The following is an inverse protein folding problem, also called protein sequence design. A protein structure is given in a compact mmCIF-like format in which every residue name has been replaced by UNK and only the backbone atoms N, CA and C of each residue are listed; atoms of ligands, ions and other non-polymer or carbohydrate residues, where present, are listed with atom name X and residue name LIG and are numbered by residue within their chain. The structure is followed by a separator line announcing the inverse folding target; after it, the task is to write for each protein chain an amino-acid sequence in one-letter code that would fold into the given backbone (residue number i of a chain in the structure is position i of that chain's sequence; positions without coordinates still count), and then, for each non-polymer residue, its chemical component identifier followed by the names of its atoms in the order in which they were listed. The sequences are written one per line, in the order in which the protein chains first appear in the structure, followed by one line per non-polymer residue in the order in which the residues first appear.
data_IF_924699718111
#
_entry.id   IF_924699718111
#
_cell.length_a   1.000
_cell.length_b   1.000
_cell.length_c   1.000
_cell.angle_alpha   90.00
_cell.angle_beta   90.00
_cell.angle_gamma   90.00
#
_symmetry.space_group_name_H-M   'P 1'
#
loop_
_entity.id
_entity.type
_entity.pdbx_description
1 polymer ?
#
# COMPACT_ATOMS: atom_id res chain seq x y z
N UNK A 1 -20.69 -8.97 -2.27
CA UNK A 1 -20.09 -9.47 -3.26
C UNK A 1 -18.97 -8.62 -3.85
N UNK A 2 -18.70 -7.26 -3.60
CA UNK A 2 -17.16 -6.83 -3.48
C UNK A 2 -16.57 -7.44 -2.66
N UNK A 3 -16.61 -7.50 -0.97
CA UNK A 3 -15.60 -8.29 -0.30
C UNK A 3 -15.10 -9.22 -0.17
N UNK A 4 -16.14 -10.02 -1.48
CA UNK A 4 -15.55 -11.24 -2.03
C UNK A 4 -14.56 -11.86 -2.97
N UNK A 5 -14.70 -10.95 -4.16
CA UNK A 5 -13.37 -10.44 -4.44
C UNK A 5 -12.38 -9.72 -4.30
N UNK A 6 -12.16 -8.85 -3.00
CA UNK A 6 -11.13 -8.67 -2.62
C UNK A 6 -10.52 -9.71 -2.11
N UNK A 7 -10.78 -10.83 -1.28
CA UNK A 7 -10.82 -11.97 -1.03
C UNK A 7 -9.96 -12.78 -1.68
N UNK A 8 -10.71 -13.03 -3.20
CA UNK A 8 -9.90 -13.98 -4.78
C UNK A 8 -8.91 -13.61 -4.70
N UNK A 9 -8.51 -12.38 -5.24
CA UNK A 9 -8.02 -11.82 -5.54
C UNK A 9 -6.30 -11.77 -4.71
N UNK A 10 -6.73 -11.65 -3.88
CA UNK A 10 -4.93 -12.13 -2.96
C UNK A 10 -5.16 -13.96 -2.61
N UNK A 11 -5.97 -14.61 -2.75
CA UNK A 11 -5.71 -15.38 -2.78
C UNK A 11 -5.05 -16.80 -3.69
N UNK A 12 -4.92 -16.08 -4.77
CA UNK A 12 -4.40 -16.84 -6.36
C UNK A 12 -3.37 -16.91 -6.37
N UNK A 13 -2.24 -16.93 -5.08
CA UNK A 13 -0.94 -17.48 -5.23
C UNK A 13 -0.88 -18.85 -4.71
N UNK A 14 -1.38 -19.68 -5.79
CA UNK A 14 -0.77 -21.25 -5.01
C UNK A 14 0.27 -21.63 -4.33
N UNK A 15 0.74 -21.95 -2.61
CA UNK A 15 1.66 -22.06 -2.05
C UNK A 15 2.16 -20.92 -1.11
N UNK A 16 1.51 -19.65 -1.14
CA UNK A 16 1.34 -18.93 0.32
C UNK A 16 0.93 -19.49 0.98
N UNK A 17 1.38 -18.93 2.61
CA UNK A 17 0.94 -19.27 3.72
C UNK A 17 -0.20 -18.01 3.78
N UNK A 18 -1.00 -18.80 4.83
CA UNK A 18 -2.13 -18.20 4.87
C UNK A 18 -1.53 -16.96 6.14
N UNK A 19 -1.61 -15.87 5.95
CA UNK A 19 -1.15 -14.89 6.94
C UNK A 19 -2.47 -15.01 7.97
N UNK A 20 -2.74 -15.70 8.99
CA UNK A 20 -3.92 -15.30 10.27
C UNK A 20 -3.97 -13.89 10.74
N UNK A 21 -2.92 -13.72 11.50
CA UNK A 21 -2.61 -12.77 12.58
C UNK A 21 -1.72 -11.20 12.07
N UNK A 22 -2.22 -10.20 12.30
CA UNK A 22 -1.12 -8.80 12.39
C UNK A 22 -0.13 -9.13 12.23
N UNK A 23 0.69 -10.10 13.91
CA UNK A 23 1.68 -10.11 14.58
C UNK A 23 2.66 -11.18 12.70
N UNK A 24 2.15 -12.20 12.46
CA UNK A 24 2.10 -13.01 11.66
C UNK A 24 2.87 -11.74 10.53
N UNK A 25 1.75 -10.85 9.44
CA UNK A 25 2.00 -10.23 8.86
C UNK A 25 2.99 -9.35 8.87
N UNK A 26 3.16 -8.51 10.29
CA UNK A 26 4.30 -8.09 10.43
C UNK A 26 5.93 -8.84 10.32
N UNK A 27 5.84 -10.11 10.68
CA UNK A 27 6.92 -10.95 11.05
C UNK A 27 7.05 -11.38 9.41
N UNK A 28 6.52 -12.00 8.65
CA UNK A 28 6.57 -12.36 6.81
C UNK A 28 7.13 -10.90 6.50
N UNK A 29 6.53 -9.84 6.56
CA UNK A 29 6.87 -8.58 6.21
C UNK A 29 8.80 -8.20 6.39
N UNK A 30 8.97 -8.46 7.63
CA UNK A 30 10.39 -7.86 8.13
C UNK A 30 11.27 -9.20 7.66
N UNK A 31 10.95 -10.53 7.35
CA UNK A 31 11.68 -11.15 7.07
C UNK A 31 11.94 -10.99 5.32
N UNK A 32 11.12 -10.76 4.53
CA UNK A 32 11.01 -10.52 3.15
C UNK A 32 11.98 -8.97 2.97
N UNK A 33 11.79 -8.10 3.85
CA UNK A 33 12.29 -6.46 3.82
C UNK A 33 13.90 -6.86 4.32
N UNK A 34 13.91 -7.02 5.56
CA UNK A 34 15.20 -7.34 5.97
C UNK A 34 16.43 -8.20 5.35
N UNK A 35 15.75 -9.00 4.73
CA UNK A 35 16.85 -10.08 4.27
C UNK A 35 17.43 -10.77 5.09
N UNK A 36 16.88 -11.41 6.79
CA UNK A 36 17.24 -11.59 7.92
C UNK A 36 17.51 -13.06 7.37
N UNK A 37 17.99 -14.05 7.61
CA UNK A 37 18.03 -15.26 7.89
C UNK A 37 17.61 -15.35 9.63
N UNK A 38 16.76 -16.88 9.07
CA UNK A 38 16.25 -17.44 10.88
C UNK A 38 14.86 -17.30 11.04
N UNK A 39 14.31 -17.36 12.22
CA UNK A 39 13.09 -17.75 12.72
C UNK A 39 12.73 -16.26 13.17
N UNK A 40 12.37 -14.89 12.80
CA UNK A 40 12.14 -14.23 13.90
C UNK A 40 10.76 -14.23 14.56
N UNK A 41 10.99 -13.51 16.19
CA UNK A 41 9.52 -13.96 16.61
C UNK A 41 9.20 -12.56 16.92
N UNK A 42 7.71 -11.83 16.55
CA UNK A 42 7.16 -10.97 16.88
C UNK A 42 7.47 -10.29 18.51
N UNK A 43 7.75 -9.23 18.29
CA UNK A 43 8.20 -7.89 19.03
C UNK A 43 7.47 -6.91 18.75
N UNK A 44 7.38 -6.04 20.15
CA UNK A 44 6.76 -4.35 20.12
C UNK A 44 7.80 -3.56 19.33
N UNK A 45 9.07 -3.87 19.72
CA UNK A 45 10.21 -3.45 19.31
C UNK A 45 10.24 -3.45 17.62
N UNK A 46 10.46 -4.45 17.16
CA UNK A 46 10.16 -4.79 15.85
C UNK A 46 9.18 -4.00 14.81
N UNK A 47 7.60 -3.70 15.42
CA UNK A 47 6.77 -3.07 15.25
C UNK A 47 7.51 -1.38 15.21
N UNK A 48 7.87 -0.98 16.25
CA UNK A 48 8.40 0.35 15.94
C UNK A 48 9.60 0.55 15.33
N UNK A 49 10.52 -0.14 14.63
CA UNK A 49 11.82 -0.46 14.26
C UNK A 49 11.23 -0.28 12.67
N UNK A 50 10.09 -1.53 12.51
CA UNK A 50 9.46 -0.71 11.05
C UNK A 50 8.66 0.68 10.57
N UNK A 51 7.62 1.07 11.67
CA UNK A 51 7.36 2.10 11.81
C UNK A 51 8.57 2.89 11.49
N UNK A 52 9.41 3.13 11.88
CA UNK A 52 10.64 4.34 12.18
C UNK A 52 11.05 4.38 11.03
N UNK A 53 11.29 2.95 10.47
CA UNK A 53 12.64 3.14 8.77
C UNK A 53 11.14 3.04 7.58
N UNK A 54 9.81 3.11 7.68
CA UNK A 54 9.07 3.32 6.42
C UNK A 54 8.17 4.77 7.13
N UNK A 55 8.51 5.49 8.00
CA UNK A 55 7.18 5.97 8.02
C UNK A 55 8.11 7.61 8.56
N UNK A 56 9.29 7.14 9.39
CA UNK A 56 10.38 8.09 9.17
C UNK A 56 10.71 9.13 7.98
N UNK A 57 11.01 8.36 7.29
CA UNK A 57 11.34 8.32 6.21
C UNK A 57 10.17 9.32 5.43
N UNK A 58 10.06 10.38 5.25
CA UNK A 58 8.66 11.39 4.59
C UNK A 58 8.95 11.34 3.28
N UNK A 59 8.20 10.57 2.23
CA UNK A 59 8.26 10.73 0.91
C UNK A 59 7.33 11.68 0.46
N UNK A 60 7.62 13.14 0.33
CA UNK A 60 6.88 13.92 -0.43
C UNK A 60 6.48 14.10 -1.67
N UNK A 61 4.95 14.09 -1.85
CA UNK A 61 4.41 14.30 -3.25
C UNK A 61 4.75 15.91 -3.61
N UNK A 62 4.29 16.56 -2.95
CA UNK A 62 4.09 18.41 -3.00
C UNK A 62 3.04 18.41 -3.27
N UNK A 63 2.45 19.79 -3.87
CA UNK A 63 1.24 19.68 -3.73
C UNK A 63 0.74 19.29 -4.85
N UNK A 64 1.38 19.41 -6.38
CA UNK A 64 0.89 18.70 -7.22
C UNK A 64 0.39 17.46 -6.72
N UNK A 65 1.38 16.78 -6.25
CA UNK A 65 1.22 15.40 -6.21
C UNK A 65 0.42 14.80 -5.42
N UNK A 66 0.37 15.43 -4.33
CA UNK A 66 -1.25 15.45 -3.29
C UNK A 66 -2.34 15.85 -3.96
N UNK A 67 -2.11 16.63 -5.21
CA UNK A 67 -3.89 16.90 -6.00
C UNK A 67 -3.66 15.60 -6.66
N UNK A 68 -2.80 15.21 -7.55
CA UNK A 68 -3.18 14.05 -8.69
C UNK A 68 -3.54 13.38 -7.77
N UNK A 69 -2.90 12.42 -6.31
CA UNK A 69 -3.12 11.90 -5.57
C UNK A 69 -4.50 11.63 -5.26
N UNK A 70 -5.01 12.34 -5.15
CA UNK A 70 -6.49 12.55 -4.71
C UNK A 70 -7.31 12.80 -5.46
N UNK A 71 -7.23 13.25 -6.72
CA UNK A 71 -8.13 12.69 -8.13
C UNK A 71 -7.83 11.40 -8.40
N UNK A 72 -6.42 11.11 -8.43
CA UNK A 72 -6.66 9.58 -8.94
C UNK A 72 -7.18 8.19 -8.43
N UNK A 73 -7.04 8.67 -6.91
CA UNK A 73 -7.47 7.55 -5.72
C UNK A 73 -8.74 8.27 -5.13
N UNK A 74 -9.35 8.85 -5.45
CA UNK A 74 -10.84 9.78 -4.95
C UNK A 74 -10.66 10.14 -3.51
N UNK A 75 -9.73 10.72 -2.64
CA UNK A 75 -9.29 10.99 -1.74
C UNK A 75 -9.40 12.65 -1.70
N UNK A 76 -10.36 13.06 -0.48
CA UNK A 76 -9.97 14.57 0.11
C UNK A 76 -9.58 14.50 1.54
N UNK A 77 -8.07 14.61 0.94
CA UNK A 77 -7.20 14.90 1.67
C UNK A 77 -6.70 16.54 1.38
N UNK A 78 -5.92 17.02 2.39
CA UNK A 78 -6.03 18.88 2.29
C UNK A 78 -4.46 18.99 1.31
N UNK A 79 -4.33 19.76 0.30
CA UNK A 79 -3.56 19.51 -0.40
C UNK A 79 -2.40 20.54 0.21
N UNK A 80 -2.48 20.98 0.80
CA UNK A 80 -1.03 21.47 2.50
C UNK A 80 -0.54 20.38 2.62
N UNK A 81 -1.22 18.97 2.84
CA UNK A 81 -0.31 17.95 3.40
C UNK A 81 0.82 17.17 2.05
N UNK A 82 1.79 17.83 1.87
CA UNK A 82 2.68 17.35 1.00
C UNK A 82 3.16 15.91 1.11
N UNK A 83 2.75 15.35 2.34
CA UNK A 83 3.43 14.00 2.62
C UNK A 83 2.78 13.09 1.89
N UNK A 84 3.43 11.58 1.68
CA UNK A 84 2.03 10.85 1.65
C UNK A 84 2.04 10.21 2.93
N UNK A 85 0.77 9.61 2.68
CA UNK A 85 -0.12 9.16 4.06
C UNK A 85 -0.23 7.27 4.50
N UNK A 86 -0.16 6.67 4.51
CA UNK A 86 -0.85 5.50 4.95
C UNK A 86 -2.01 5.60 4.08
N UNK A 87 -3.11 6.21 4.03
CA UNK A 87 -4.44 5.84 3.29
C UNK A 87 -3.87 6.34 2.08
N UNK A 88 -3.04 6.56 1.50
CA UNK A 88 -2.71 6.90 0.41
C UNK A 88 -2.44 5.40 -0.31
N UNK A 89 -1.32 4.73 0.62
CA UNK A 89 -1.29 3.46 -0.34
C UNK A 89 -2.11 1.97 0.10
N UNK A 90 -3.32 2.25 1.41
CA UNK A 90 -4.53 1.59 1.01
C UNK A 90 -5.14 1.76 -0.16
N UNK A 91 -5.22 3.05 -0.73
CA UNK A 91 -6.35 3.72 -1.39
C UNK A 91 -5.81 3.41 -2.73
N UNK A 92 -4.35 3.19 -3.02
CA UNK A 92 -3.58 3.22 -4.20
C UNK A 92 -3.49 1.04 -4.54
N UNK A 93 -4.03 0.66 -3.26
CA UNK A 93 -4.06 -1.23 -3.18
C UNK A 93 -5.34 -1.37 -3.67
N UNK A 94 -6.24 -0.54 -3.08
CA UNK A 94 -7.66 -1.18 -3.24
C UNK A 94 -8.12 -0.71 -4.87
N UNK A 95 -7.32 0.79 -5.56
CA UNK A 95 -7.33 0.89 -6.62
C UNK A 95 -6.85 -0.44 -8.01
N UNK A 96 -5.53 -0.44 -7.54
CA UNK A 96 -5.26 -1.61 -8.27
C UNK A 96 -5.70 -2.96 -8.01
N UNK A 97 -6.70 -3.70 -7.29
CA UNK A 97 -7.35 -4.68 -7.33
C UNK A 97 -8.45 -4.10 -8.04
N UNK A 98 -9.04 -3.06 -7.83
CA UNK A 98 -10.78 -2.83 -9.06
C UNK A 98 -9.54 -2.58 -10.13
N UNK A 99 -8.58 -1.97 -10.45
CA UNK A 99 -8.10 -2.38 -11.94
C UNK A 99 -8.04 -4.04 -12.63
N UNK A 100 -7.78 -4.79 -11.67
CA UNK A 100 -7.77 -5.93 -12.23
C UNK A 100 -9.29 -6.77 -12.16
N UNK A 101 -9.97 -6.35 -11.78
CA UNK A 101 -11.09 -6.53 -11.89
C UNK A 101 -12.27 -5.68 -12.98
N UNK A 102 -11.30 -4.77 -13.80
CA UNK A 102 -12.20 -4.13 -14.85
C UNK A 102 -12.61 -2.86 -14.50
N UNK A 103 -12.72 -2.60 -13.08
CA UNK A 103 -13.25 -1.46 -12.75
C UNK A 103 -11.80 -0.46 -12.89
N UNK A 104 -11.98 1.18 -13.54
CA UNK A 104 -11.47 1.60 -14.03
C UNK A 104 -10.79 1.73 -15.36
N UNK A 105 -9.68 3.03 -15.88
CA UNK A 105 -8.75 2.48 -16.77
C UNK A 105 -7.66 2.55 -16.08
N UNK A 106 -6.44 2.30 -17.09
CA UNK A 106 -4.94 2.47 -17.68
C UNK A 106 -4.69 4.03 -17.48
N UNK A 107 -3.86 4.06 -16.90
CA UNK A 107 -3.43 5.65 -17.05
C UNK A 107 -2.54 5.47 -18.19
N UNK A 108 -2.78 6.66 -19.14
CA UNK A 108 -1.91 6.90 -20.91
C UNK A 108 -1.10 7.65 -20.33
N UNK A 109 0.34 7.05 -20.10
CA UNK A 109 1.16 7.31 -19.77
C UNK A 109 1.91 8.77 -21.05
N UNK A 110 1.36 8.67 -22.21
CA UNK A 110 2.07 9.72 -23.22
C UNK A 110 0.50 11.14 -23.50
N UNK A 111 -0.54 10.98 -22.34
CA UNK A 111 -1.49 11.85 -21.97
C UNK A 111 -0.86 12.59 -21.14
N UNK A 112 -0.09 13.72 -21.77
CA UNK A 112 0.29 14.88 -20.70
C UNK A 112 -1.22 15.90 -20.32
N UNK A 113 -1.69 15.84 -19.72
CA UNK A 113 -2.82 16.64 -18.90
C UNK A 113 -2.27 17.93 -18.36
N UNK A 114 -2.43 18.91 -19.43
CA UNK A 114 -2.25 20.17 -18.90
C UNK A 114 -3.27 20.57 -17.75
N UNK A 115 -2.82 20.66 -16.46
CA UNK A 115 -3.74 21.15 -15.54
C UNK A 115 -4.08 22.36 -14.85
#
# INVERSE_FOLDING_TARGET
MFATLKFSCLSQREGEKKIGSKENAILEFYQKFACVGGDPVFSESLCKELQKKFFQQRCELGRIGRRNMNQRLNLDIPQNNTFLLPRDVLAAADHLIGMKFGMGTLDDMNHLKIN
#
